data_IF_558789609873
#
_entry.id   IF_558789609873
#
_cell.length_a   1.000
_cell.length_b   1.000
_cell.length_c   1.000
_cell.angle_alpha   90.00
_cell.angle_beta   90.00
_cell.angle_gamma   90.00
#
_symmetry.space_group_name_H-M   'P 1'
#
loop_
_entity.id
_entity.type
_entity.pdbx_description
1 polymer ?
#
# COMPACT_ATOMS: atom_id res chain seq x y z
N UNK A 1 -23.99 2.02 -6.87
CA UNK A 1 -23.09 0.31 -6.72
C UNK A 1 -21.69 1.16 -6.71
N UNK A 2 -21.33 0.27 -6.05
CA UNK A 2 -19.26 -0.41 -6.18
C UNK A 2 -18.83 -1.60 -6.73
N UNK A 3 -18.24 -1.65 -7.29
CA UNK A 3 -17.61 -3.09 -8.35
C UNK A 3 -15.94 -2.85 -7.38
N UNK A 4 -16.14 -4.49 -6.72
CA UNK A 4 -14.68 -4.82 -5.99
C UNK A 4 -14.28 -5.68 -7.62
N UNK A 5 -13.42 -5.51 -7.90
CA UNK A 5 -12.76 -6.25 -8.82
C UNK A 5 -11.30 -6.82 -8.52
N UNK A 6 -11.56 -8.13 -8.79
CA UNK A 6 -9.87 -9.11 -8.38
C UNK A 6 -9.07 -9.39 -9.86
N UNK A 7 -7.94 -9.29 -9.84
CA UNK A 7 -7.52 -9.76 -11.11
C UNK A 7 -6.36 -10.84 -10.27
N UNK A 8 -6.33 -12.02 -10.62
CA UNK A 8 -5.43 -13.18 -10.01
C UNK A 8 -4.15 -13.99 -10.71
N UNK A 9 -3.36 -13.71 -10.42
CA UNK A 9 -2.00 -14.66 -11.27
C UNK A 9 -1.01 -15.24 -10.50
N UNK A 10 -0.49 -16.41 -10.96
CA UNK A 10 0.43 -17.01 -10.47
C UNK A 10 1.16 -16.70 -9.25
N UNK A 11 1.39 -15.40 -9.37
CA UNK A 11 2.15 -14.61 -8.49
C UNK A 11 1.44 -13.82 -7.26
N UNK A 12 0.64 -13.86 -7.67
CA UNK A 12 -0.29 -12.86 -6.34
C UNK A 12 -1.24 -12.34 -6.99
N UNK A 13 -1.78 -11.22 -6.73
CA UNK A 13 -3.50 -10.83 -6.72
C UNK A 13 -3.13 -9.23 -6.90
N UNK A 14 -4.18 -8.42 -7.23
CA UNK A 14 -4.89 -7.55 -7.19
C UNK A 14 -5.88 -7.10 -7.44
N UNK A 15 -6.68 -6.29 -6.17
CA UNK A 15 -7.70 -6.04 -6.07
C UNK A 15 -8.19 -4.22 -6.17
N UNK A 16 -9.28 -4.00 -6.91
CA UNK A 16 -9.65 -2.13 -7.20
C UNK A 16 -10.95 -2.04 -6.65
N UNK A 17 -11.47 -0.95 -6.20
CA UNK A 17 -13.04 -0.52 -6.37
C UNK A 17 -12.98 0.40 -7.57
N UNK A 18 -14.40 0.00 -8.34
CA UNK A 18 -14.76 0.59 -9.29
C UNK A 18 -16.40 1.31 -9.49
N UNK A 19 -16.15 2.75 -9.65
CA UNK A 19 -17.38 3.00 -9.56
C UNK A 19 -18.03 3.47 -10.94
N UNK A 20 -18.96 2.29 -11.40
CA UNK A 20 -19.75 2.75 -12.79
C UNK A 20 -20.18 3.93 -12.32
N UNK A 21 -20.80 4.44 -13.71
CA UNK A 21 -21.58 5.93 -14.26
C UNK A 21 -23.29 5.48 -13.77
N UNK A 22 -23.53 6.47 -12.56
CA UNK A 22 -24.60 6.25 -11.87
C UNK A 22 -25.34 7.40 -12.03
N UNK A 23 -26.55 7.72 -11.74
CA UNK A 23 -27.31 8.79 -11.60
C UNK A 23 -27.14 9.56 -9.84
N UNK A 24 -27.01 8.90 -8.96
CA UNK A 24 -26.98 8.89 -7.55
C UNK A 24 -25.59 9.86 -7.16
N UNK A 25 -24.39 9.65 -7.77
CA UNK A 25 -23.50 9.63 -7.88
C UNK A 25 -22.42 10.16 -9.03
N UNK A 26 -22.07 11.06 -9.13
CA UNK A 26 -21.18 12.14 -10.07
C UNK A 26 -19.84 12.59 -9.29
N UNK A 27 -19.92 13.59 -8.79
CA UNK A 27 -18.63 13.86 -8.23
C UNK A 27 -18.90 13.48 -6.29
N UNK A 28 -17.67 12.82 -6.22
CA UNK A 28 -17.50 12.98 -4.75
C UNK A 28 -16.10 12.64 -4.33
N UNK A 29 -15.85 13.00 -2.98
CA UNK A 29 -14.36 13.15 -2.26
C UNK A 29 -14.48 11.64 -1.60
N UNK A 30 -12.87 11.51 -2.26
CA UNK A 30 -12.34 10.00 -0.58
C UNK A 30 -12.03 10.88 0.72
N UNK A 31 -12.46 10.62 1.04
CA UNK A 31 -11.84 10.82 2.90
C UNK A 31 -10.84 10.17 3.27
N UNK A 32 -11.59 8.65 3.33
CA UNK A 32 -10.67 7.44 3.48
C UNK A 32 -11.00 5.77 3.08
N UNK A 33 -9.86 5.09 2.36
CA UNK A 33 -9.61 4.40 1.93
C UNK A 33 -9.33 3.08 3.02
N UNK A 34 -10.37 1.68 3.48
CA UNK A 34 -10.14 1.24 5.07
C UNK A 34 -9.84 -0.38 4.11
N UNK A 35 -9.11 -0.31 3.19
CA UNK A 35 -8.75 -2.43 2.57
C UNK A 35 -7.67 -2.69 3.88
N UNK A 36 -7.81 -3.60 3.84
CA UNK A 36 -6.78 -4.20 4.88
C UNK A 36 -6.39 -5.54 4.56
N UNK A 37 -5.01 -6.08 5.22
CA UNK A 37 -4.76 -7.14 4.92
C UNK A 37 -4.45 -7.90 6.29
N UNK A 38 -4.54 -8.54 6.76
CA UNK A 38 -4.57 -9.77 7.60
C UNK A 38 -3.63 -10.24 7.61
N UNK A 39 -2.57 -10.65 8.13
CA UNK A 39 -1.42 -11.23 8.54
C UNK A 39 -1.32 -12.36 9.17
N UNK A 40 -1.36 -13.44 8.81
CA UNK A 40 -1.15 -14.72 9.61
C UNK A 40 -0.12 -15.19 10.83
N UNK A 41 0.55 -14.45 10.81
CA UNK A 41 1.41 -14.05 11.95
C UNK A 41 2.66 -12.54 12.67
N UNK A 42 2.73 -12.71 13.09
CA UNK A 42 4.38 -11.88 13.49
C UNK A 42 5.27 -12.16 12.37
N UNK A 43 5.05 -11.64 11.39
CA UNK A 43 6.36 -11.66 10.21
C UNK A 43 7.41 -10.72 10.65
N UNK A 44 9.12 -11.70 9.80
CA UNK A 44 9.80 -10.35 9.67
C UNK A 44 9.49 -9.35 8.03
N UNK A 45 9.61 -8.44 8.43
CA UNK A 45 9.42 -7.53 8.00
C UNK A 45 10.54 -6.21 7.44
N UNK A 46 10.64 -6.08 6.08
CA UNK A 46 11.67 -4.72 5.64
C UNK A 46 11.00 -3.86 5.42
N UNK A 47 10.60 -2.71 6.06
CA UNK A 47 10.40 -1.24 5.86
C UNK A 47 10.76 -0.50 5.71
N UNK A 48 10.65 1.10 5.52
CA UNK A 48 10.47 2.32 5.81
C UNK A 48 9.41 2.87 7.06
N UNK A 49 9.56 3.58 7.50
CA UNK A 49 8.72 5.20 8.22
C UNK A 49 7.97 5.16 7.39
N UNK A 50 6.90 5.16 7.60
CA UNK A 50 5.34 5.88 6.58
C UNK A 50 5.54 7.42 6.65
N UNK A 51 5.77 8.18 6.25
CA UNK A 51 5.94 9.23 6.10
C UNK A 51 5.35 10.03 4.58
N UNK A 52 4.93 11.09 4.41
CA UNK A 52 3.79 11.58 3.41
C UNK A 52 4.94 12.25 2.35
N UNK A 53 6.04 12.84 2.53
CA UNK A 53 6.87 13.77 1.94
C UNK A 53 7.99 13.14 1.80
N UNK A 54 8.49 12.35 2.15
CA UNK A 54 10.23 11.43 1.57
C UNK A 54 9.66 10.20 1.81
N UNK A 55 10.27 9.34 1.19
CA UNK A 55 10.90 8.08 1.33
C UNK A 55 12.81 7.65 1.46
N UNK A 56 13.22 9.04 1.76
CA UNK A 56 14.91 8.96 2.33
C UNK A 56 14.73 8.83 3.46
N UNK A 57 14.37 7.41 3.76
CA UNK A 57 14.55 7.11 5.50
C UNK A 57 15.87 5.78 4.96
N UNK A 58 15.96 4.81 6.12
CA UNK A 58 17.20 3.74 6.00
C UNK A 58 15.56 2.21 6.23
N UNK A 59 16.09 1.60 5.49
CA UNK A 59 15.16 0.07 5.16
C UNK A 59 15.51 -0.56 6.98
N UNK A 60 14.27 -0.38 7.76
CA UNK A 60 14.86 -1.48 8.76
C UNK A 60 14.18 -3.02 8.62
N UNK A 61 15.08 -4.02 9.41
CA UNK A 61 14.60 -5.43 9.43
C UNK A 61 14.14 -5.68 10.76
N UNK A 62 12.74 -5.89 10.82
CA UNK A 62 12.09 -6.22 12.56
C UNK A 62 11.09 -6.92 12.33
N UNK A 63 10.32 -7.87 13.25
CA UNK A 63 9.12 -8.54 13.28
C UNK A 63 7.93 -7.55 13.33
N UNK A 64 6.95 -7.32 13.35
CA UNK A 64 5.82 -6.76 13.13
C UNK A 64 5.46 -6.04 14.59
N UNK A 65 5.87 -7.22 15.11
CA UNK A 65 5.63 -6.37 16.96
C UNK A 65 6.70 -5.52 17.47
N UNK A 66 7.77 -5.35 16.36
CA UNK A 66 8.32 -4.46 16.68
C UNK A 66 8.55 -3.17 16.04
N UNK A 67 8.15 -2.85 15.09
CA UNK A 67 7.70 -1.64 14.39
C UNK A 67 7.67 -0.74 14.98
N UNK A 68 6.57 -0.63 16.20
CA UNK A 68 6.18 0.80 17.38
C UNK A 68 7.49 1.10 17.97
N UNK A 69 8.11 0.24 18.32
CA UNK A 69 9.26 0.16 19.69
C UNK A 69 10.59 0.96 18.93
N UNK A 70 10.44 0.24 17.49
CA UNK A 70 11.73 0.80 16.53
C UNK A 70 11.50 2.21 15.63
N UNK A 71 10.27 2.43 15.66
CA UNK A 71 9.95 3.75 14.93
C UNK A 71 10.65 4.92 14.99
N UNK A 72 10.75 4.96 16.34
CA UNK A 72 11.18 6.78 16.28
C UNK A 72 13.00 6.63 15.88
N UNK A 73 13.46 5.57 16.32
CA UNK A 73 14.49 5.27 15.51
C UNK A 73 15.18 5.46 14.26
N UNK A 74 14.05 4.96 13.56
CA UNK A 74 14.41 4.93 12.49
C UNK A 74 13.50 5.96 11.54
N UNK A 75 13.14 6.57 11.94
CA UNK A 75 12.88 8.10 10.88
C UNK A 75 14.63 8.88 11.11
N UNK A 76 14.65 9.29 9.66
CA UNK A 76 15.75 10.36 9.80
C UNK A 76 15.10 11.29 9.51
N UNK A 77 15.25 12.05 11.21
CA UNK A 77 15.21 13.66 11.36
C UNK A 77 15.80 14.65 10.94
N UNK A 78 17.11 14.27 9.87
CA UNK A 78 17.57 15.27 9.60
C UNK A 78 17.02 15.67 7.78
N UNK A 79 15.76 14.53 7.72
CA UNK A 79 15.36 15.17 6.14
C UNK A 79 14.40 16.90 6.80
N UNK A 80 14.65 17.45 5.03
CA UNK A 80 14.20 18.35 4.91
C UNK A 80 12.47 18.97 5.11
N UNK A 81 11.54 17.75 4.90
CA UNK A 81 10.52 17.28 5.46
C UNK A 81 10.29 16.50 5.82
N UNK A 82 9.57 16.39 7.38
CA UNK A 82 9.18 15.05 7.83
C UNK A 82 7.97 14.83 8.12
N UNK A 83 6.46 14.01 7.31
CA UNK A 83 5.51 14.08 8.02
C UNK A 83 4.86 12.37 8.28
N UNK A 84 5.49 12.19 9.52
CA UNK A 84 5.02 10.96 9.97
C UNK A 84 3.92 10.91 10.31
N UNK A 85 3.21 9.87 10.11
CA UNK A 85 1.45 10.11 10.21
C UNK A 85 1.13 8.56 11.30
N UNK A 86 1.64 7.79 11.75
CA UNK A 86 1.90 7.12 12.79
C UNK A 86 2.86 6.12 13.32
N UNK A 87 3.37 6.27 14.69
CA UNK A 87 4.76 5.28 15.37
C UNK A 87 4.62 3.89 14.11
N UNK A 88 3.72 3.22 13.76
CA UNK A 88 3.14 1.94 13.37
C UNK A 88 2.79 2.19 11.81
N UNK A 89 2.82 3.47 11.11
CA UNK A 89 2.70 3.65 9.95
C UNK A 89 4.40 3.43 9.06
N UNK A 90 4.09 2.51 7.79
CA UNK A 90 4.91 1.98 6.93
C UNK A 90 4.73 2.48 5.42
N UNK A 91 5.99 2.80 4.71
CA UNK A 91 5.54 2.65 3.42
C UNK A 91 5.58 1.95 2.50
N UNK A 92 4.35 1.97 1.55
CA UNK A 92 4.81 0.79 0.49
C UNK A 92 5.87 0.98 -0.63
N UNK A 93 6.61 -0.15 -1.36
CA UNK A 93 6.42 -1.35 -1.15
C UNK A 93 6.73 -2.38 -0.02
N UNK A 94 6.30 -2.29 0.99
CA UNK A 94 6.49 -3.45 1.79
C UNK A 94 6.29 -4.42 1.81
N UNK A 95 7.93 -5.53 2.03
CA UNK A 95 8.25 -6.78 2.04
C UNK A 95 8.42 -7.25 3.29
N UNK A 96 7.76 -8.76 3.57
CA UNK A 96 7.72 -10.00 4.59
C UNK A 96 8.03 -11.13 4.44
N UNK A 97 8.38 -11.23 5.28
CA UNK A 97 8.84 -13.43 5.05
C UNK A 97 7.68 -13.57 6.65
N UNK A 98 7.32 -14.86 6.24
CA UNK A 98 6.61 -15.40 6.76
C UNK A 98 7.85 -16.49 8.07
N UNK A 99 6.69 -17.06 8.79
CA UNK A 99 7.87 -18.16 9.29
C UNK A 99 8.15 -19.64 8.59
N UNK A 100 7.23 -19.82 7.92
CA UNK A 100 7.50 -21.40 6.95
C UNK A 100 8.16 -20.60 5.94
N UNK A 101 8.45 -19.33 5.54
CA UNK A 101 9.46 -19.36 4.13
C UNK A 101 8.54 -18.51 3.13
N UNK A 102 7.56 -17.99 3.33
CA UNK A 102 6.70 -17.34 2.04
C UNK A 102 7.46 -15.83 2.20
N UNK A 103 7.82 -15.21 0.87
CA UNK A 103 7.82 -13.51 0.83
C UNK A 103 6.49 -13.27 0.31
N UNK A 104 5.95 -12.03 1.14
CA UNK A 104 5.07 -11.20 0.65
C UNK A 104 5.53 -9.94 0.18
N UNK A 105 4.98 -9.56 -0.62
CA UNK A 105 4.82 -7.71 -0.80
C UNK A 105 3.70 -7.42 -1.01
N UNK A 106 3.50 -5.94 -0.18
CA UNK A 106 2.16 -5.15 -0.35
C UNK A 106 2.28 -4.17 -1.16
N UNK A 107 1.73 -3.81 -2.18
CA UNK A 107 1.84 -2.25 -3.10
C UNK A 107 0.67 -1.93 -3.93
N UNK A 108 0.99 -1.14 -4.73
CA UNK A 108 -0.07 -0.42 -5.59
C UNK A 108 0.08 -0.92 -6.97
N UNK A 109 -0.50 -0.48 -7.96
CA UNK A 109 -0.61 -0.78 -9.20
C UNK A 109 -1.26 0.50 -9.99
N UNK A 110 -1.11 1.02 -10.92
CA UNK A 110 -2.21 2.19 -11.81
C UNK A 110 -2.41 3.23 -10.77
N UNK A 111 -1.49 3.64 -9.98
CA UNK A 111 -2.05 5.01 -8.88
C UNK A 111 -1.77 5.82 -10.08
N UNK A 112 -2.57 6.48 -10.48
CA UNK A 112 -2.59 7.83 -11.38
C UNK A 112 -4.20 8.39 -10.86
N UNK A 113 -4.01 9.41 -11.16
CA UNK A 113 -5.46 10.59 -10.57
C UNK A 113 -5.80 10.10 -9.25
N UNK A 114 -4.83 9.99 -7.83
CA UNK A 114 -5.33 8.86 -6.62
C UNK A 114 -4.03 9.23 -6.14
N UNK A 115 -4.65 9.36 -4.55
CA UNK A 115 -3.39 9.46 -3.41
C UNK A 115 -2.40 7.91 -3.21
N UNK A 116 -1.57 7.92 -2.88
CA UNK A 116 -0.66 6.65 -2.99
C UNK A 116 -1.00 6.46 -1.55
N UNK A 117 -0.45 5.55 -1.51
CA UNK A 117 -1.30 4.10 -0.50
C UNK A 117 0.11 4.22 0.41
N UNK A 118 -0.01 4.53 1.96
CA UNK A 118 0.76 3.99 2.91
C UNK A 118 -0.04 2.76 3.46
N UNK A 119 0.76 2.37 4.51
CA UNK A 119 0.36 1.15 5.43
C UNK A 119 0.35 1.54 6.87
N UNK A 120 -1.10 1.09 7.72
CA UNK A 120 -0.75 1.79 9.35
C UNK A 120 -1.10 0.05 9.32
N UNK A 121 -0.10 -0.03 10.77
CA UNK A 121 -0.13 -1.43 11.60
C UNK A 121 -1.08 -1.28 12.57
N UNK A 122 -1.94 -2.28 13.06
CA UNK A 122 -2.56 -3.10 14.00
C UNK A 122 -1.15 -3.78 14.85
N UNK A 123 -0.49 -3.21 15.54
CA UNK A 123 0.27 -4.45 15.63
C UNK A 123 0.18 -5.34 16.85
N UNK A 124 -1.29 -5.28 17.41
CA UNK A 124 -1.22 -6.30 18.02
C UNK A 124 -2.39 -7.74 17.28
N UNK A 125 -2.93 -7.46 16.49
CA UNK A 125 -3.58 -8.31 15.58
C UNK A 125 -2.89 -8.88 14.09
N UNK A 126 -1.83 -7.45 13.85
CA UNK A 126 -1.15 -8.04 12.77
C UNK A 126 -1.90 -7.49 11.07
N UNK A 127 -2.71 -6.76 11.65
CA UNK A 127 -3.62 -6.14 10.39
C UNK A 127 -3.05 -4.76 10.03
N UNK A 128 -2.38 -4.48 8.57
CA UNK A 128 -2.19 -3.84 8.05
C UNK A 128 -3.81 -2.90 7.47
N UNK A 129 -3.69 -1.73 7.93
CA UNK A 129 -4.72 -0.63 6.47
C UNK A 129 -4.15 -0.07 5.93
N UNK A 130 -4.89 0.18 4.84
CA UNK A 130 -4.34 1.38 3.88
C UNK A 130 -4.58 3.31 4.47
N UNK A 131 -3.71 3.64 3.75
CA UNK A 131 -3.19 4.58 4.72
C UNK A 131 -2.97 6.09 3.89
N UNK A 132 -4.22 6.55 3.13
CA UNK A 132 -3.84 7.32 2.38
C UNK A 132 -3.33 8.58 2.57
N UNK A 133 -2.28 9.24 1.75
CA UNK A 133 -1.32 10.28 1.15
C UNK A 133 -2.61 11.32 1.64
N UNK A 134 -2.71 12.66 2.34
CA UNK A 134 -3.54 14.15 2.53
C UNK A 134 -3.36 14.88 1.40
N UNK A 135 -4.26 15.25 0.54
CA UNK A 135 -3.87 16.22 -0.05
C UNK A 135 -3.93 18.12 0.93
N UNK A 136 -3.45 19.09 0.67
CA UNK A 136 -3.47 20.34 1.59
C UNK A 136 -4.41 20.71 2.25
N UNK A 137 -5.94 19.98 2.00
CA UNK A 137 -6.91 20.01 2.80
C UNK A 137 -7.39 18.80 3.65
N UNK A 138 -6.49 17.71 3.40
CA UNK A 138 -6.88 16.62 4.35
C UNK A 138 -7.53 15.61 3.81
N UNK A 139 -8.01 16.00 2.29
CA UNK A 139 -8.66 14.98 1.21
C UNK A 139 -7.57 14.29 0.48
N UNK A 140 -8.35 12.79 0.26
CA UNK A 140 -7.59 11.76 -0.48
C UNK A 140 -7.71 11.54 -1.86
N UNK A 141 -8.90 12.00 -2.66
CA UNK A 141 -9.22 12.02 -3.88
C UNK A 141 -10.08 12.83 -4.23
N UNK A 142 -10.35 13.46 -5.25
CA UNK A 142 -11.79 13.91 -5.80
C UNK A 142 -12.13 13.08 -6.91
N UNK A 143 -13.19 12.07 -7.08
CA UNK A 143 -13.80 11.21 -7.97
C UNK A 143 -14.44 12.02 -9.01
N UNK A 144 -14.92 11.50 -10.12
CA UNK A 144 -15.87 11.60 -11.16
C UNK A 144 -16.09 10.03 -11.92
N UNK A 145 -17.58 9.81 -11.65
CA UNK A 145 -17.91 7.77 -12.40
C UNK A 145 -17.62 8.59 -14.13
N UNK A 146 -17.34 7.68 -14.37
CA UNK A 146 -16.99 6.36 -14.06
C UNK A 146 -15.40 6.33 -13.48
N UNK A 147 -15.00 5.78 -12.72
CA UNK A 147 -13.63 5.77 -12.33
C UNK A 147 -13.36 4.44 -11.20
N UNK A 148 -12.14 4.27 -11.04
CA UNK A 148 -11.35 3.37 -10.23
C UNK A 148 -10.46 3.88 -9.55
N UNK A 149 -9.97 2.75 -7.93
CA UNK A 149 -8.63 3.11 -7.79
C UNK A 149 -7.99 2.54 -8.08
N UNK A 150 -6.32 2.82 -7.70
CA UNK A 150 -5.52 1.97 -8.32
C UNK A 150 -5.44 0.87 -7.76
N UNK A 151 -4.79 -0.48 -8.30
CA UNK A 151 -5.12 -1.66 -7.63
C UNK A 151 -4.13 -1.81 -6.36
N UNK A 152 -4.81 -1.92 -5.44
CA UNK A 152 -3.80 -2.97 -4.13
C UNK A 152 -3.48 -4.46 -4.34
N UNK A 153 -2.09 -4.29 -4.72
CA UNK A 153 -1.75 -5.89 -5.27
C UNK A 153 -0.93 -6.48 -3.44
N UNK A 154 -0.89 -8.08 -3.81
CA UNK A 154 -0.24 -8.84 -2.93
C UNK A 154 0.53 -9.92 -3.93
N UNK A 155 1.71 -9.77 -3.37
CA UNK A 155 2.31 -10.39 -4.11
C UNK A 155 3.03 -11.67 -3.18
N UNK A 156 3.37 -13.01 -3.48
CA UNK A 156 3.17 -14.21 -2.99
C UNK A 156 4.33 -15.13 -3.55
N UNK A 157 5.40 -15.45 -3.03
CA UNK A 157 6.52 -16.77 -3.42
C UNK A 157 7.36 -17.11 -2.41
N UNK A 158 7.73 -18.59 -2.57
CA UNK A 158 8.70 -19.18 -1.65
C UNK A 158 10.33 -19.03 -1.65
N UNK A 159 10.62 -17.98 -3.43
CA UNK A 159 11.92 -17.18 -3.78
C UNK A 159 11.80 -16.03 -3.69
N UNK A 160 12.86 -15.31 -2.97
CA UNK A 160 12.73 -14.24 -2.81
C UNK A 160 13.20 -13.41 -3.70
N UNK A 161 13.86 -13.97 -4.44
CA UNK A 161 14.36 -13.73 -6.16
C UNK A 161 12.84 -13.20 -7.03
N UNK A 162 11.98 -13.65 -7.06
CA UNK A 162 10.64 -13.34 -7.39
C UNK A 162 9.97 -12.07 -7.52
N UNK A 163 10.18 -11.58 -6.09
CA UNK A 163 10.19 -10.22 -5.42
C UNK A 163 10.46 -9.59 -6.79
N UNK A 164 11.80 -9.22 -7.05
CA UNK A 164 12.12 -8.50 -8.23
C UNK A 164 12.03 -8.54 -9.69
N UNK A 165 11.96 -10.19 -9.60
CA UNK A 165 11.78 -10.28 -11.30
C UNK A 165 9.60 -10.06 -11.62
N UNK A 166 8.88 -9.63 -10.83
CA UNK A 166 7.67 -9.71 -10.61
C UNK A 166 7.04 -8.68 -11.87
N UNK A 167 5.98 -9.61 -12.73
CA UNK A 167 5.65 -8.77 -14.25
C UNK A 167 4.47 -8.31 -13.41
N UNK A 168 3.59 -8.43 -12.00
CA UNK A 168 2.01 -8.13 -11.28
C UNK A 168 2.10 -6.73 -11.54
N UNK A 169 2.91 -5.89 -11.32
CA UNK A 169 2.70 -4.30 -11.30
C UNK A 169 2.22 -3.85 -12.87
N UNK A 170 3.15 -4.46 -13.93
CA UNK A 170 2.68 -4.61 -14.91
C UNK A 170 1.62 -5.01 -15.93
N UNK A 171 1.42 -6.35 -15.28
CA UNK A 171 0.42 -6.52 -15.72
C UNK A 171 -1.26 -5.84 -15.30
N UNK A 172 -1.07 -4.99 -14.51
CA UNK A 172 -2.20 -4.59 -13.59
C UNK A 172 -2.27 -3.42 -14.42
N UNK A 173 -1.33 -2.52 -14.89
CA UNK A 173 -1.20 -1.14 -15.02
C UNK A 173 -1.96 -1.41 -16.50
N UNK A 174 -2.70 0.00 -16.92
CA UNK A 174 -2.89 0.29 -18.42
C UNK A 174 -1.75 -0.03 -19.67
N UNK A 175 -2.35 -0.80 -20.96
CA UNK A 175 -1.12 -0.69 -21.92
C UNK A 175 -0.49 0.86 -22.02
N UNK A 176 0.79 1.20 -22.17
CA UNK A 176 1.84 1.84 -22.61
C UNK A 176 1.05 3.15 -23.80
N UNK A 177 0.77 4.26 -23.70
CA UNK A 177 -0.13 4.88 -24.87
C UNK A 177 0.90 5.92 -25.85
N UNK A 178 2.21 5.73 -25.14
CA UNK A 178 3.66 6.57 -25.55
C UNK A 178 3.78 5.26 -26.65
N UNK A 179 4.11 5.89 -28.28
CA UNK A 179 4.79 5.28 -29.48
C UNK A 179 6.55 5.75 -29.40
#
# INVERSE_FOLDING_TARGET
NIIIRFRVYNEGFGLRYEFPQQKSLNYFIIKEEHTQFAMTGDHTAWWLPGDYDTQEQETQETKLSEIRARFKKAVNWDNSSVSVFSETGVQTALQMKTADGLYINIHEAACEDYATMHLNLDDKNFVFESWLTPDATGLKGCMQTPCHTPWRTVKVSDDARDMLSTSLTLNLNEPCKIE
#
